data_IF_624265954129
#
_entry.id   IF_624265954129
#
_cell.length_a   1.000
_cell.length_b   1.000
_cell.length_c   1.000
_cell.angle_alpha   90.00
_cell.angle_beta   90.00
_cell.angle_gamma   90.00
#
_symmetry.space_group_name_H-M   'P 1'
#
loop_
_entity.id
_entity.type
_entity.pdbx_description
1 polymer ?
#
# COMPACT_ATOMS: atom_id res chain seq x y z
N UNK A 1 -3.61 14.17 56.18
CA UNK A 1 -3.61 15.94 56.51
C UNK A 1 -3.58 16.59 55.17
N UNK A 2 -4.27 17.49 54.79
CA UNK A 2 -4.32 18.43 53.83
C UNK A 2 -4.03 18.39 52.39
N UNK A 3 -5.22 18.52 51.36
CA UNK A 3 -4.62 18.70 49.87
C UNK A 3 -4.86 20.28 50.08
N UNK A 4 -3.86 20.83 48.92
CA UNK A 4 -3.51 21.78 48.42
C UNK A 4 -3.04 21.75 46.93
N UNK A 5 -4.18 22.45 46.18
CA UNK A 5 -4.46 23.27 45.23
C UNK A 5 -3.55 24.10 44.23
N UNK A 6 -3.92 23.55 43.12
CA UNK A 6 -3.32 23.98 41.61
C UNK A 6 -3.90 25.53 42.00
N UNK A 7 -3.14 26.50 41.43
CA UNK A 7 -4.02 27.66 40.71
C UNK A 7 -3.59 28.03 38.98
N UNK A 8 -4.04 28.16 38.32
CA UNK A 8 -4.04 28.34 37.49
C UNK A 8 -4.39 30.03 37.19
N UNK A 9 -3.24 30.56 36.45
CA UNK A 9 -3.11 31.91 36.47
C UNK A 9 -2.78 32.68 34.78
N UNK A 10 -3.79 33.51 34.35
CA UNK A 10 -3.84 34.13 33.40
C UNK A 10 -3.39 35.22 33.06
N UNK A 11 -3.37 35.49 31.42
CA UNK A 11 -3.39 36.78 30.97
C UNK A 11 -2.18 37.81 30.53
N UNK A 12 -1.84 38.13 29.51
CA UNK A 12 -1.41 38.70 28.62
C UNK A 12 -0.24 40.16 29.24
N UNK A 13 0.74 40.26 28.95
CA UNK A 13 0.57 42.15 28.08
C UNK A 13 1.44 42.15 26.94
N UNK A 14 1.12 43.19 26.01
CA UNK A 14 1.79 43.53 24.98
C UNK A 14 3.09 44.52 24.59
N UNK A 15 3.25 44.77 23.33
CA UNK A 15 4.45 45.41 23.05
C UNK A 15 5.57 45.14 22.86
N UNK A 16 6.76 45.55 21.82
CA UNK A 16 6.20 46.33 20.21
C UNK A 16 7.14 46.35 19.71
N UNK A 17 7.14 46.37 18.21
CA UNK A 17 8.31 46.29 17.23
C UNK A 17 9.71 46.56 16.84
N UNK A 18 10.35 45.78 16.34
CA UNK A 18 10.95 46.74 14.94
C UNK A 18 11.84 45.87 14.37
N UNK A 19 11.14 46.46 12.96
CA UNK A 19 11.56 45.94 11.70
C UNK A 19 12.93 45.58 11.28
N UNK A 20 13.59 44.86 11.07
CA UNK A 20 14.34 44.25 9.98
C UNK A 20 14.27 43.52 8.77
N UNK A 21 13.65 44.05 8.18
CA UNK A 21 13.72 44.19 6.46
C UNK A 21 15.01 43.20 6.21
N UNK A 22 15.36 41.78 5.94
CA UNK A 22 16.04 41.69 4.38
C UNK A 22 16.10 40.20 3.61
N UNK A 23 15.06 39.89 2.85
CA UNK A 23 15.24 39.05 1.78
C UNK A 23 15.51 37.63 2.68
N UNK A 24 14.42 36.51 2.39
CA UNK A 24 14.21 35.28 2.37
C UNK A 24 12.56 35.24 1.08
N UNK A 25 12.43 35.83 0.11
CA UNK A 25 11.64 35.64 -0.99
C UNK A 25 12.29 34.32 -1.92
N UNK A 26 12.34 33.34 -1.83
CA UNK A 26 12.86 32.50 -2.69
C UNK A 26 12.64 30.82 -2.35
N UNK A 27 13.14 30.31 -1.18
CA UNK A 27 12.29 28.92 -0.74
C UNK A 27 11.45 28.23 -0.44
N UNK A 28 10.39 28.95 0.01
CA UNK A 28 9.66 28.61 0.68
C UNK A 28 8.08 28.23 -0.06
N UNK A 29 7.84 28.95 -1.37
CA UNK A 29 7.04 28.71 -2.22
C UNK A 29 7.66 26.95 -2.92
N UNK A 30 8.79 26.60 -3.33
CA UNK A 30 8.78 25.02 -3.61
C UNK A 30 8.54 24.47 -3.03
N UNK A 31 8.71 24.38 -1.69
CA UNK A 31 8.26 23.40 -0.15
C UNK A 31 5.99 22.93 -0.77
N UNK A 32 6.09 23.93 -0.60
CA UNK A 32 4.11 24.05 -0.37
C UNK A 32 3.78 23.10 -1.43
N UNK A 33 4.26 23.93 -2.76
CA UNK A 33 3.86 23.17 -3.98
C UNK A 33 4.18 21.77 -3.94
N UNK A 34 5.33 21.49 -3.41
CA UNK A 34 5.84 20.06 -3.82
C UNK A 34 5.23 19.10 -2.67
N UNK A 35 4.58 19.26 -1.45
CA UNK A 35 3.99 18.88 -0.31
C UNK A 35 2.54 18.87 -0.87
N UNK A 36 1.57 20.25 -1.66
CA UNK A 36 0.72 19.71 -2.08
C UNK A 36 0.50 18.56 -3.36
N UNK A 37 1.41 18.82 -4.15
CA UNK A 37 1.38 17.59 -4.69
C UNK A 37 1.35 16.31 -4.94
N UNK A 38 2.30 15.60 -3.50
CA UNK A 38 2.27 14.55 -3.06
C UNK A 38 0.86 14.43 -2.43
N UNK A 39 0.33 15.12 -1.50
CA UNK A 39 -1.07 14.93 -1.16
C UNK A 39 -2.08 14.81 -2.39
N UNK A 40 -1.87 15.43 -3.18
CA UNK A 40 -2.98 15.74 -4.17
C UNK A 40 -2.83 14.30 -5.28
N UNK A 41 -1.56 13.81 -5.31
CA UNK A 41 -1.29 12.63 -5.61
C UNK A 41 -1.86 10.88 -5.31
N UNK A 42 -1.19 11.37 -3.93
CA UNK A 42 -1.96 10.27 -3.12
C UNK A 42 -3.45 10.26 -3.19
N UNK A 43 -4.11 11.78 -3.37
CA UNK A 43 -5.51 11.47 -3.78
C UNK A 43 -6.35 11.00 -4.65
N UNK A 44 -5.40 11.64 -5.36
CA UNK A 44 -5.55 10.52 -6.90
C UNK A 44 -5.43 9.02 -7.12
N UNK A 45 -4.68 8.95 -6.81
CA UNK A 45 -3.96 7.24 -6.56
C UNK A 45 -4.94 6.44 -5.57
N UNK A 46 -5.70 7.44 -4.32
CA UNK A 46 -6.78 6.84 -3.34
C UNK A 46 -7.98 6.99 -4.36
N UNK A 47 -8.22 7.84 -5.31
CA UNK A 47 -9.37 7.60 -5.90
C UNK A 47 -9.75 6.43 -6.85
N UNK A 48 -8.58 5.65 -6.98
CA UNK A 48 -8.93 4.46 -8.21
C UNK A 48 -8.57 3.08 -7.61
N UNK A 49 -8.22 3.17 -5.82
CA UNK A 49 -8.03 2.02 -5.07
C UNK A 49 -9.69 1.64 -4.40
N UNK A 50 -10.47 0.57 -4.82
CA UNK A 50 -11.29 0.13 -3.90
C UNK A 50 -10.71 -0.64 -3.16
N UNK A 51 -11.86 -1.08 -1.92
CA UNK A 51 -11.60 -1.77 -0.73
C UNK A 51 -12.61 -3.28 -1.67
N UNK A 52 -11.27 -3.96 -1.46
CA UNK A 52 -11.26 -5.73 -1.40
C UNK A 52 -11.88 -6.49 -0.37
N UNK A 53 -13.01 -7.43 0.13
CA UNK A 53 -13.14 -8.07 1.11
C UNK A 53 -12.81 -9.58 1.08
N UNK A 54 -12.38 -10.05 2.10
CA UNK A 54 -12.16 -11.71 2.19
C UNK A 54 -12.22 -12.10 3.73
N UNK A 55 -13.60 -12.88 4.08
CA UNK A 55 -13.19 -13.22 5.50
C UNK A 55 -13.38 -12.13 6.60
N UNK A 56 -14.01 -11.23 6.45
CA UNK A 56 -13.78 -10.35 7.44
C UNK A 56 -12.63 -9.03 7.05
N UNK A 57 -11.69 -9.19 6.17
CA UNK A 57 -10.33 -8.68 5.76
C UNK A 57 -10.73 -7.34 5.08
N UNK A 58 -9.96 -6.65 5.19
CA UNK A 58 -10.38 -5.54 4.16
C UNK A 58 -8.67 -5.51 3.33
N UNK A 59 -8.39 -5.35 2.13
CA UNK A 59 -7.57 -4.58 1.38
C UNK A 59 -7.74 -4.12 0.24
N UNK A 60 -6.86 -2.47 -0.23
CA UNK A 60 -6.85 -2.23 -1.23
C UNK A 60 -7.06 -3.03 -2.52
N UNK A 61 -7.62 -2.87 -3.64
CA UNK A 61 -7.10 -3.12 -4.67
C UNK A 61 -7.35 -2.01 -5.69
N UNK A 62 -6.14 -2.26 -6.03
CA UNK A 62 -5.84 -0.95 -7.31
C UNK A 62 -5.94 -1.45 -8.82
N UNK A 63 -6.80 -1.01 -9.73
CA UNK A 63 -7.00 -1.02 -10.93
C UNK A 63 -7.04 0.23 -11.67
N UNK A 64 -6.47 0.42 -12.83
CA UNK A 64 -6.08 1.73 -13.66
C UNK A 64 -6.85 1.42 -14.85
N UNK A 65 -8.00 2.18 -14.81
CA UNK A 65 -8.55 2.00 -16.59
C UNK A 65 -7.58 2.34 -17.64
N UNK A 66 -7.78 1.85 -18.68
CA UNK A 66 -7.23 2.23 -19.60
C UNK A 66 -6.74 3.57 -20.20
N UNK A 67 -7.73 4.44 -20.23
CA UNK A 67 -7.69 5.46 -20.05
C UNK A 67 -6.72 6.44 -18.92
N UNK A 68 -6.28 6.14 -18.06
CA UNK A 68 -5.91 6.02 -16.99
C UNK A 68 -4.54 5.79 -17.07
N UNK A 69 -4.08 5.14 -17.78
CA UNK A 69 -2.89 4.24 -17.76
C UNK A 69 -1.72 5.67 -18.42
N UNK A 70 -1.00 5.85 -17.45
CA UNK A 70 0.36 6.70 -18.11
C UNK A 70 1.16 6.30 -19.23
N UNK A 71 1.34 6.98 -20.28
CA UNK A 71 1.57 7.03 -21.41
C UNK A 71 3.05 5.91 -21.53
N UNK A 72 3.93 5.96 -20.58
CA UNK A 72 5.27 5.72 -20.20
C UNK A 72 4.82 4.21 -19.38
N UNK A 73 5.83 2.89 -18.89
CA UNK A 73 5.06 2.14 -17.81
C UNK A 73 3.74 1.68 -17.88
N UNK A 74 2.46 2.00 -18.89
CA UNK A 74 1.58 1.04 -19.14
C UNK A 74 1.58 -0.33 -19.20
N UNK A 75 2.43 -1.16 -19.77
CA UNK A 75 2.44 -2.35 -19.83
C UNK A 75 2.66 -3.28 -18.58
N UNK A 76 3.80 -2.28 -17.73
CA UNK A 76 4.68 -3.02 -16.46
C UNK A 76 3.18 -2.51 -15.61
N UNK A 77 2.42 -1.40 -15.72
CA UNK A 77 1.21 -1.13 -14.53
C UNK A 77 0.13 -2.05 -15.04
N UNK A 78 -0.39 -3.02 -16.25
CA UNK A 78 -1.00 -3.90 -16.96
C UNK A 78 -0.64 -5.19 -16.29
N UNK A 79 0.62 -5.64 -16.39
CA UNK A 79 0.97 -6.40 -16.01
C UNK A 79 0.82 -6.99 -15.09
N UNK A 80 1.28 -5.95 -14.10
CA UNK A 80 1.14 -6.09 -12.40
C UNK A 80 0.12 -6.16 -12.28
N UNK A 81 -1.07 -5.74 -12.76
CA UNK A 81 -2.18 -5.78 -12.44
C UNK A 81 -3.40 -7.30 -12.64
N UNK A 82 -2.83 -7.10 -13.89
CA UNK A 82 -2.88 -8.92 -14.24
C UNK A 82 -2.62 -9.72 -12.97
N UNK A 83 -1.17 -9.94 -12.56
CA UNK A 83 -1.00 -10.79 -11.54
C UNK A 83 -1.38 -10.70 -10.31
N UNK A 84 -1.66 -9.52 -9.66
CA UNK A 84 -2.96 -9.27 -8.58
C UNK A 84 -4.51 -10.13 -9.32
N UNK A 85 -4.74 -9.37 -10.37
CA UNK A 85 -6.27 -10.06 -10.64
C UNK A 85 -5.99 -11.56 -10.53
N UNK A 86 -5.00 -12.31 -11.12
CA UNK A 86 -5.01 -14.09 -11.08
C UNK A 86 -4.76 -14.35 -9.63
N UNK A 87 -4.03 -13.22 -8.43
CA UNK A 87 -4.31 -13.82 -6.99
C UNK A 87 -5.78 -13.80 -6.60
N UNK A 88 -6.78 -12.70 -6.98
CA UNK A 88 -7.67 -12.28 -6.82
C UNK A 88 -8.21 -12.98 -6.50
N UNK A 89 -8.63 -13.84 -8.20
CA UNK A 89 -9.26 -15.21 -8.66
C UNK A 89 -9.29 -16.28 -7.77
N UNK A 90 -7.84 -16.19 -7.79
CA UNK A 90 -7.83 -17.86 -6.94
C UNK A 90 -7.79 -17.88 -5.61
N UNK A 91 -7.98 -16.57 -5.25
CA UNK A 91 -8.34 -16.15 -3.43
C UNK A 91 -9.71 -16.27 -3.68
N UNK A 92 -10.98 -16.11 -4.82
CA UNK A 92 -12.27 -15.85 -3.99
C UNK A 92 -12.26 -18.01 -5.10
N UNK A 93 -11.73 -18.49 -5.81
CA UNK A 93 -11.83 -19.75 -6.55
C UNK A 93 -11.95 -21.25 -5.27
N UNK A 94 -11.14 -20.81 -4.51
CA UNK A 94 -11.35 -21.78 -3.51
C UNK A 94 -10.45 -21.29 -1.76
N UNK A 95 -11.06 -21.52 -0.96
CA UNK A 95 -10.33 -21.49 0.57
C UNK A 95 -9.18 -21.91 1.28
N UNK A 96 -8.67 -23.19 0.36
CA UNK A 96 -7.61 -24.26 1.06
C UNK A 96 -6.81 -24.27 -0.43
N UNK A 97 -6.79 -24.21 -1.50
CA UNK A 97 -5.75 -24.10 -2.74
C UNK A 97 -5.27 -23.08 -2.52
N UNK A 98 -3.78 -23.35 -3.00
CA UNK A 98 -3.03 -21.85 -2.74
C UNK A 98 -3.28 -20.91 -4.08
N UNK A 99 -2.82 -19.97 -3.50
CA UNK A 99 -3.35 -18.88 -4.21
C UNK A 99 -2.11 -18.54 -5.45
N UNK A 100 -1.08 -18.55 -5.28
CA UNK A 100 -0.33 -18.13 -6.06
C UNK A 100 0.69 -19.75 -6.18
N UNK A 101 1.43 -19.91 -7.10
CA UNK A 101 2.55 -20.60 -7.88
C UNK A 101 3.51 -20.49 -7.46
N UNK A 102 4.95 -20.96 -7.38
CA UNK A 102 6.32 -20.44 -7.25
C UNK A 102 6.51 -19.72 -7.94
N UNK A 103 6.13 -20.11 -9.35
CA UNK A 103 6.34 -19.07 -10.58
C UNK A 103 5.89 -18.00 -10.35
N UNK A 104 4.69 -17.85 -10.25
CA UNK A 104 3.45 -16.68 -9.75
C UNK A 104 4.11 -15.57 -9.19
N UNK A 105 4.37 -16.22 -7.50
CA UNK A 105 5.45 -15.70 -6.52
C UNK A 105 6.59 -14.76 -7.12
N UNK A 106 7.12 -15.24 -8.16
CA UNK A 106 8.45 -14.99 -8.77
C UNK A 106 8.01 -13.31 -9.77
N UNK A 107 6.80 -14.04 -10.43
CA UNK A 107 6.38 -13.14 -11.47
C UNK A 107 5.91 -11.64 -10.72
N UNK A 108 4.77 -11.95 -9.90
CA UNK A 108 4.46 -10.95 -9.00
C UNK A 108 5.22 -10.11 -8.64
N UNK A 109 6.51 -10.35 -7.76
CA UNK A 109 7.91 -9.60 -7.72
C UNK A 109 8.58 -8.88 -8.77
N UNK A 110 8.60 -9.81 -9.60
CA UNK A 110 8.92 -9.22 -10.54
C UNK A 110 8.97 -8.15 -11.26
N UNK A 111 7.10 -8.02 -11.42
CA UNK A 111 6.08 -6.91 -11.91
C UNK A 111 6.32 -5.78 -10.79
N UNK A 112 5.92 -6.25 -9.67
CA UNK A 112 6.40 -4.75 -8.34
C UNK A 112 7.33 -4.25 -8.78
N UNK A 113 8.74 -4.61 -8.81
CA UNK A 113 10.08 -4.26 -9.11
C UNK A 113 10.26 -3.66 -10.56
N UNK A 114 9.25 -4.02 -11.17
CA UNK A 114 9.31 -3.03 -12.43
C UNK A 114 8.57 -1.96 -12.88
N UNK A 115 7.56 -2.12 -12.32
CA UNK A 115 6.39 -0.91 -12.00
C UNK A 115 7.47 0.19 -11.55
N UNK A 116 7.64 0.16 -9.86
CA UNK A 116 8.48 0.84 -9.06
C UNK A 116 9.77 1.38 -9.67
N UNK A 117 10.17 0.93 -11.23
CA UNK A 117 11.91 1.25 -11.90
C UNK A 117 11.43 2.16 -13.21
N UNK A 118 9.95 1.85 -13.49
CA UNK A 118 9.68 3.01 -14.57
C UNK A 118 8.51 3.72 -14.01
N UNK A 119 7.99 3.69 -12.76
CA UNK A 119 6.87 4.54 -13.06
C UNK A 119 7.11 4.46 -11.26
N UNK A 120 7.87 5.38 -10.54
CA UNK A 120 8.54 5.67 -9.33
C UNK A 120 7.56 7.12 -8.80
N UNK A 121 6.47 7.43 -9.36
CA UNK A 121 5.13 8.06 -8.90
C UNK A 121 4.17 7.39 -8.91
N UNK A 122 3.91 6.32 -9.31
CA UNK A 122 2.85 5.61 -9.03
C UNK A 122 2.53 5.16 -7.73
N UNK A 123 1.83 4.85 -7.44
CA UNK A 123 0.97 4.55 -5.90
C UNK A 123 1.35 2.77 -6.08
N UNK A 124 2.48 2.72 -5.97
CA UNK A 124 3.25 1.44 -5.45
C UNK A 124 2.71 0.90 -4.08
N UNK A 125 2.42 1.76 -3.41
CA UNK A 125 2.01 1.26 -1.87
C UNK A 125 0.78 0.48 -2.17
N UNK A 126 0.02 0.87 -2.50
CA UNK A 126 -1.43 -0.36 -2.71
C UNK A 126 -1.39 -1.19 -3.38
N UNK A 127 -0.55 -1.28 -4.40
CA UNK A 127 -0.43 -2.81 -5.33
C UNK A 127 0.33 -3.67 -4.16
N UNK A 128 1.12 -3.09 -3.15
CA UNK A 128 2.34 -4.36 -2.72
C UNK A 128 1.32 -4.15 -1.28
N UNK A 129 0.31 -3.60 -1.07
CA UNK A 129 -0.58 -4.09 -0.03
C UNK A 129 -1.52 -5.55 -0.11
N UNK A 130 -1.87 -5.32 -1.32
CA UNK A 130 -3.06 -6.28 -2.38
C UNK A 130 -1.90 -7.71 -2.18
N UNK A 131 -1.13 -7.31 -2.66
CA UNK A 131 0.23 -8.88 -3.18
C UNK A 131 0.48 -9.50 -1.42
N UNK A 132 0.85 -8.12 -0.79
CA UNK A 132 0.58 -8.72 0.73
C UNK A 132 -0.06 -9.61 1.86
N UNK A 133 -1.45 -9.47 1.15
CA UNK A 133 -2.63 -9.79 1.50
C UNK A 133 -2.24 -10.94 0.51
N UNK A 134 -2.84 -11.21 -0.65
CA UNK A 134 -2.52 -12.65 -1.35
C UNK A 134 -1.47 -13.66 -0.99
N UNK A 135 -0.13 -13.26 -0.57
CA UNK A 135 0.95 -14.02 0.10
C UNK A 135 0.30 -14.40 1.34
N UNK A 136 0.08 -13.80 2.14
CA UNK A 136 -0.20 -13.93 3.48
C UNK A 136 -1.31 -15.25 3.56
N UNK A 137 -2.16 -15.21 2.38
CA UNK A 137 -3.39 -16.28 2.22
C UNK A 137 -3.02 -17.41 1.68
N UNK A 138 -1.70 -16.67 0.86
CA UNK A 138 -0.84 -18.30 0.35
C UNK A 138 -0.49 -19.54 1.24
N UNK A 139 0.06 -18.46 2.29
CA UNK A 139 0.89 -18.93 3.23
C UNK A 139 -0.09 -19.55 4.25
N UNK A 140 -0.86 -19.03 5.27
CA UNK A 140 -1.76 -19.69 5.54
C UNK A 140 -2.60 -21.36 4.90
N UNK A 141 -2.77 -21.11 3.77
CA UNK A 141 -3.23 -22.14 3.05
C UNK A 141 -2.45 -23.20 2.83
N UNK A 142 -1.16 -23.00 2.65
CA UNK A 142 0.09 -23.77 2.79
C UNK A 142 0.11 -24.63 4.29
N UNK A 143 0.04 -23.92 5.20
CA UNK A 143 0.44 -24.50 6.32
C UNK A 143 -0.68 -25.20 6.82
N UNK A 144 -2.35 -24.98 6.52
CA UNK A 144 -3.27 -25.58 6.45
C UNK A 144 -3.33 -26.98 5.80
N UNK A 145 -2.84 -27.42 5.02
CA UNK A 145 -2.63 -27.90 3.63
C UNK A 145 -2.15 -29.57 4.89
N UNK A 146 -3.23 -30.79 4.28
CA UNK A 146 -2.63 -31.96 5.19
C UNK A 146 -1.38 -32.68 5.01
N UNK A 147 -0.68 -32.58 5.82
CA UNK A 147 0.70 -33.90 5.71
C UNK A 147 0.24 -35.40 5.12
N UNK A 148 0.23 -35.88 4.10
CA UNK A 148 -0.14 -36.69 3.37
C UNK A 148 0.43 -37.57 4.42
N UNK A 149 -0.42 -38.61 4.69
CA UNK A 149 -0.30 -39.80 5.75
C UNK A 149 1.13 -40.72 4.74
N UNK A 150 2.06 -40.87 5.63
CA UNK A 150 3.19 -41.81 4.91
C UNK A 150 2.70 -43.35 4.86
N UNK A 151 3.04 -43.61 3.68
CA UNK A 151 2.20 -45.03 3.80
C UNK A 151 3.08 -46.06 4.48
N UNK A 152 2.45 -46.98 4.99
CA UNK A 152 2.54 -47.71 6.05
C UNK A 152 3.99 -48.99 5.23
N UNK A 153 4.97 -48.90 6.65
CA UNK A 153 6.15 -49.63 5.88
C UNK A 153 5.11 -50.80 5.42
N UNK A 154 5.69 -51.91 4.41
CA UNK A 154 5.60 -52.93 4.57
C UNK A 154 6.66 -53.80 4.99
N UNK A 155 5.51 -54.43 5.99
CA UNK A 155 6.78 -55.57 7.00
C UNK A 155 6.66 -56.93 5.66
N UNK A 156 7.75 -57.54 5.17
CA UNK A 156 7.82 -59.10 5.28
C UNK A 156 9.48 -59.09 6.21
#
# INVERSE_FOLDING_TARGET
>A
MKKIVLPVFCLTLLASATTAAHAQVGAAIGFARMMNKRAADKNKAAATATAGSYQGKTFPMQRTPANELPKKGAEQISGLEMELERGHLALLASDSSPVYTPEQRTALQAAIASVAQVQPKANIAAYQQEAAFYLAEDARRQQAAPVAPTPPTPTN
#
